data_IF_453055006818
#
_entry.id   IF_453055006818
#
_cell.length_a   1.000
_cell.length_b   1.000
_cell.length_c   1.000
_cell.angle_alpha   90.00
_cell.angle_beta   90.00
_cell.angle_gamma   90.00
#
_symmetry.space_group_name_H-M   'P 1'
#
loop_
_entity.id
_entity.type
_entity.pdbx_description
1 polymer ?
#
# COMPACT_ATOMS: atom_id res chain seq x y z
N UNK A 1 9.40 -40.60 -22.43
CA UNK A 1 10.36 -40.72 -23.91
C UNK A 1 12.10 -40.37 -23.67
N UNK A 2 13.04 -40.77 -23.70
CA UNK A 2 14.18 -40.10 -24.18
C UNK A 2 14.28 -39.41 -25.33
N UNK A 3 14.47 -38.52 -25.74
CA UNK A 3 14.86 -37.41 -26.27
C UNK A 3 15.88 -37.85 -27.30
N UNK A 4 16.12 -37.48 -28.60
CA UNK A 4 16.95 -38.44 -29.20
C UNK A 4 18.82 -38.13 -28.52
N UNK A 5 18.71 -38.83 -27.97
CA UNK A 5 20.50 -38.93 -27.28
C UNK A 5 21.59 -39.84 -28.22
N UNK A 6 21.49 -40.68 -29.08
CA UNK A 6 22.20 -41.08 -29.74
C UNK A 6 22.09 -41.81 -31.13
N UNK A 7 22.76 -41.82 -31.76
CA UNK A 7 22.23 -42.30 -33.66
C UNK A 7 21.94 -43.42 -33.40
N UNK A 8 20.65 -43.85 -33.99
CA UNK A 8 19.95 -45.30 -34.26
C UNK A 8 21.34 -46.34 -34.84
N UNK A 9 22.01 -45.88 -35.93
CA UNK A 9 22.90 -46.70 -36.30
C UNK A 9 24.66 -45.85 -36.69
N UNK A 10 25.28 -46.71 -36.46
CA UNK A 10 27.24 -46.22 -36.30
C UNK A 10 27.48 -47.20 -37.89
N UNK A 11 27.62 -46.56 -39.11
CA UNK A 11 28.33 -46.38 -40.36
C UNK A 11 29.95 -46.19 -40.23
N UNK A 12 30.63 -46.96 -41.12
CA UNK A 12 31.50 -47.09 -41.25
C UNK A 12 32.34 -47.83 -42.87
N UNK A 13 33.80 -47.18 -42.97
CA UNK A 13 33.94 -47.44 -44.38
C UNK A 13 33.52 -48.88 -44.94
N UNK A 14 32.67 -49.02 -46.19
CA UNK A 14 32.72 -50.13 -46.65
C UNK A 14 31.02 -50.90 -46.35
N UNK A 15 30.54 -49.90 -45.03
CA UNK A 15 28.99 -50.50 -44.74
C UNK A 15 28.01 -50.72 -45.90
N UNK A 16 26.91 -51.13 -46.05
CA UNK A 16 25.88 -50.85 -47.02
C UNK A 16 24.75 -50.51 -46.11
N UNK A 17 24.57 -48.70 -46.70
CA UNK A 17 23.32 -48.58 -46.01
C UNK A 17 22.10 -49.20 -46.51
N UNK A 18 21.13 -49.18 -45.90
CA UNK A 18 19.70 -49.61 -46.35
C UNK A 18 18.98 -48.93 -46.25
N UNK A 19 17.49 -48.70 -46.55
CA UNK A 19 16.28 -48.19 -46.32
C UNK A 19 15.98 -48.22 -45.05
N UNK A 20 15.93 -49.16 -43.98
CA UNK A 20 15.86 -49.56 -42.50
C UNK A 20 16.71 -47.96 -42.07
N UNK A 21 17.85 -48.29 -41.98
CA UNK A 21 18.72 -46.81 -41.58
C UNK A 21 18.49 -45.75 -41.26
N UNK A 22 18.16 -45.25 -42.38
CA UNK A 22 17.98 -44.05 -42.73
C UNK A 22 16.21 -43.75 -41.85
N UNK A 23 14.90 -44.77 -42.57
CA UNK A 23 13.77 -44.26 -42.09
C UNK A 23 14.25 -44.18 -40.41
N UNK A 24 14.91 -45.11 -39.71
CA UNK A 24 15.18 -45.66 -38.49
C UNK A 24 16.05 -43.65 -37.84
N UNK A 25 16.89 -43.32 -37.95
CA UNK A 25 16.78 -41.80 -37.91
C UNK A 25 16.47 -40.96 -38.01
N UNK A 26 15.48 -41.00 -39.37
CA UNK A 26 14.17 -39.90 -39.36
C UNK A 26 13.22 -40.35 -38.46
N UNK A 27 12.80 -41.54 -38.33
CA UNK A 27 12.16 -41.38 -37.32
C UNK A 27 11.91 -40.94 -35.99
N UNK A 28 13.30 -41.53 -35.72
CA UNK A 28 14.15 -40.70 -34.05
C UNK A 28 14.08 -39.37 -34.30
N UNK A 29 14.24 -38.71 -35.16
CA UNK A 29 14.04 -37.05 -35.53
C UNK A 29 13.06 -36.26 -35.14
N UNK A 30 11.43 -37.17 -35.99
CA UNK A 30 10.36 -36.57 -35.97
C UNK A 30 10.17 -37.31 -34.96
N UNK A 31 10.45 -38.08 -33.70
CA UNK A 31 9.87 -38.49 -32.24
C UNK A 31 10.34 -37.54 -31.55
N UNK A 32 11.45 -37.07 -31.63
CA UNK A 32 12.00 -35.97 -31.02
C UNK A 32 11.04 -34.35 -31.10
N UNK A 33 10.79 -34.07 -32.25
CA UNK A 33 10.07 -33.14 -32.67
C UNK A 33 8.64 -33.53 -32.94
N UNK A 34 8.20 -34.52 -31.96
CA UNK A 34 6.59 -34.53 -32.20
C UNK A 34 5.99 -33.80 -31.56
N UNK A 35 5.21 -33.14 -31.38
CA UNK A 35 3.88 -31.78 -30.82
C UNK A 35 3.51 -32.24 -29.26
N UNK A 36 3.12 -33.68 -29.28
CA UNK A 36 2.84 -33.94 -27.56
C UNK A 36 3.83 -34.70 -27.18
N UNK A 37 4.72 -35.62 -27.73
CA UNK A 37 6.10 -36.50 -27.01
C UNK A 37 6.96 -36.65 -27.35
N UNK A 38 7.74 -35.44 -28.06
CA UNK A 38 8.47 -34.80 -28.44
C UNK A 38 9.51 -34.36 -27.00
N UNK A 39 10.81 -33.77 -27.22
CA UNK A 39 11.81 -33.38 -26.47
C UNK A 39 11.16 -32.20 -25.60
N UNK A 40 11.01 -31.86 -24.49
CA UNK A 40 10.72 -30.58 -23.46
C UNK A 40 12.13 -30.22 -23.02
N UNK A 41 11.79 -28.73 -22.36
CA UNK A 41 12.80 -28.27 -21.42
C UNK A 41 11.67 -27.72 -20.08
N UNK A 42 11.48 -29.06 -19.86
CA UNK A 42 10.87 -29.44 -18.04
C UNK A 42 11.48 -29.14 -16.75
N UNK A 43 13.06 -29.20 -17.04
CA UNK A 43 14.14 -29.32 -16.25
C UNK A 43 14.14 -30.69 -16.12
N UNK A 44 13.62 -31.90 -16.62
CA UNK A 44 14.19 -32.82 -16.24
C UNK A 44 15.61 -33.44 -16.83
N UNK A 45 16.51 -34.19 -16.02
CA UNK A 45 17.41 -34.59 -16.46
C UNK A 45 17.37 -35.80 -17.35
N UNK A 46 16.66 -36.27 -18.16
CA UNK A 46 16.12 -37.90 -18.48
C UNK A 46 16.16 -38.02 -19.88
N UNK A 47 16.80 -37.33 -20.84
CA UNK A 47 17.13 -37.24 -22.03
C UNK A 47 15.89 -36.07 -23.10
N UNK A 48 15.37 -35.36 -22.62
CA UNK A 48 14.94 -34.31 -23.32
C UNK A 48 15.44 -33.12 -23.38
N UNK A 49 15.11 -32.28 -23.53
CA UNK A 49 15.84 -30.58 -23.47
C UNK A 49 16.79 -29.91 -22.45
N UNK A 50 17.19 -30.01 -22.29
CA UNK A 50 18.09 -29.31 -20.08
C UNK A 50 16.84 -27.83 -20.40
N UNK A 51 16.84 -27.64 -18.85
CA UNK A 51 16.27 -26.44 -18.93
C UNK A 51 16.87 -25.08 -19.57
N UNK A 52 15.29 -24.39 -19.77
CA UNK A 52 15.95 -23.07 -20.50
C UNK A 52 16.66 -22.16 -19.54
N UNK A 53 17.76 -21.97 -19.42
CA UNK A 53 18.75 -20.85 -18.34
C UNK A 53 18.42 -19.62 -18.85
N UNK A 54 18.31 -19.29 -20.34
CA UNK A 54 18.60 -17.99 -20.67
C UNK A 54 17.62 -17.50 -21.67
N UNK A 55 16.63 -16.76 -22.24
CA UNK A 55 16.10 -16.13 -22.85
C UNK A 55 16.73 -15.08 -23.05
N UNK A 56 17.09 -15.56 -24.61
CA UNK A 56 17.78 -14.30 -25.38
C UNK A 56 16.88 -13.16 -26.29
N UNK A 57 16.06 -12.71 -25.34
CA UNK A 57 15.12 -11.57 -26.68
C UNK A 57 14.72 -10.65 -25.41
N UNK A 58 14.73 -9.35 -26.54
CA UNK A 58 14.14 -8.30 -25.14
C UNK A 58 12.84 -8.11 -25.20
N UNK A 59 12.01 -9.46 -25.41
CA UNK A 59 10.73 -9.27 -25.22
C UNK A 59 10.38 -10.58 -25.41
N UNK A 60 9.17 -11.20 -24.32
CA UNK A 60 8.92 -12.28 -24.14
C UNK A 60 7.46 -12.03 -23.91
N UNK A 61 6.55 -12.58 -25.39
CA UNK A 61 4.81 -13.00 -25.56
C UNK A 61 4.27 -13.73 -24.48
N UNK A 62 3.59 -13.69 -23.86
CA UNK A 62 2.49 -15.08 -22.98
C UNK A 62 1.20 -14.61 -23.27
N UNK A 63 0.92 -15.73 -23.69
CA UNK A 63 -0.93 -15.79 -24.18
C UNK A 63 -0.98 -16.02 -25.23
N UNK A 64 -2.30 -16.26 -26.04
CA UNK A 64 -2.36 -16.72 -27.23
C UNK A 64 -3.22 -15.54 -28.27
N UNK A 65 -3.63 -14.37 -27.52
CA UNK A 65 -4.53 -13.41 -27.75
C UNK A 65 -6.06 -14.27 -27.61
N UNK A 66 -6.39 -14.87 -26.91
CA UNK A 66 -7.61 -15.44 -26.57
C UNK A 66 -7.81 -14.06 -25.20
N UNK A 67 -9.24 -13.90 -24.85
CA UNK A 67 -10.31 -13.60 -23.59
C UNK A 67 -10.17 -14.62 -22.80
N UNK A 68 -8.86 -14.56 -22.12
CA UNK A 68 -8.47 -15.70 -20.98
C UNK A 68 -7.09 -15.00 -20.37
N UNK A 69 -7.13 -15.17 -18.92
CA UNK A 69 -6.53 -15.09 -18.04
C UNK A 69 -4.85 -16.13 -18.12
N UNK A 70 -3.89 -15.01 -18.22
CA UNK A 70 -2.63 -15.51 -18.23
C UNK A 70 -1.62 -15.70 -17.10
N UNK A 71 -1.49 -16.79 -16.62
CA UNK A 71 -0.77 -16.96 -15.49
C UNK A 71 0.86 -17.29 -15.06
N UNK A 72 1.55 -16.73 -14.65
CA UNK A 72 2.87 -17.06 -14.69
C UNK A 72 3.01 -17.54 -12.99
N UNK A 73 3.44 -19.10 -13.30
CA UNK A 73 3.51 -19.78 -11.68
C UNK A 73 5.49 -20.03 -11.70
N UNK A 74 5.29 -19.94 -9.84
CA UNK A 74 6.48 -20.06 -9.81
C UNK A 74 6.60 -20.67 -8.54
N UNK A 75 6.44 -22.39 -9.48
CA UNK A 75 6.33 -23.88 -9.23
C UNK A 75 7.62 -24.28 -8.36
N UNK A 76 7.27 -24.30 -7.04
CA UNK A 76 8.20 -24.42 -5.99
C UNK A 76 7.40 -25.89 -4.99
N UNK A 77 8.12 -26.27 -4.33
CA UNK A 77 8.02 -27.56 -3.43
C UNK A 77 7.04 -27.37 -2.54
N UNK A 78 6.92 -26.47 -1.90
CA UNK A 78 5.65 -26.68 -1.16
C UNK A 78 4.75 -24.98 -0.85
N UNK A 79 5.15 -24.13 -1.74
CA UNK A 79 4.74 -23.04 -1.82
C UNK A 79 5.06 -22.42 -3.53
N UNK A 80 3.24 -22.33 -4.17
CA UNK A 80 3.92 -21.79 -5.27
C UNK A 80 3.60 -20.00 -5.27
N UNK A 81 3.97 -19.18 -6.02
CA UNK A 81 3.43 -18.42 -6.19
C UNK A 81 3.16 -17.73 -7.63
N UNK A 82 1.98 -17.12 -8.25
CA UNK A 82 1.35 -16.94 -9.09
C UNK A 82 0.95 -15.55 -9.53
N UNK A 83 1.63 -14.88 -10.61
CA UNK A 83 1.60 -13.70 -11.51
C UNK A 83 0.35 -14.00 -12.61
N UNK A 84 -0.48 -13.49 -12.20
CA UNK A 84 -1.89 -13.42 -13.30
C UNK A 84 -2.12 -12.17 -13.84
N UNK A 85 -2.14 -11.76 -15.17
CA UNK A 85 -2.68 -11.04 -16.01
C UNK A 85 -4.13 -10.99 -16.01
N UNK A 86 -4.95 -10.17 -15.25
CA UNK A 86 -6.53 -10.81 -15.38
C UNK A 86 -6.90 -9.91 -16.92
N UNK A 87 -7.34 -10.30 -17.93
CA UNK A 87 -7.69 -9.96 -19.01
C UNK A 87 -8.86 -9.16 -18.97
N UNK A 88 -9.82 -9.69 -19.00
CA UNK A 88 -11.30 -8.80 -18.47
C UNK A 88 -11.11 -7.81 -17.63
N UNK A 89 -10.64 -7.86 -16.59
CA UNK A 89 -10.33 -6.86 -15.56
C UNK A 89 -9.30 -5.71 -15.50
N UNK A 90 -8.39 -6.15 -16.57
CA UNK A 90 -7.24 -5.49 -17.02
C UNK A 90 -6.32 -4.90 -15.75
N UNK A 91 -5.68 -5.56 -14.70
CA UNK A 91 -4.81 -5.49 -14.12
C UNK A 91 -4.40 -7.07 -13.46
N UNK A 92 -2.98 -6.72 -12.88
CA UNK A 92 -2.45 -7.65 -12.13
C UNK A 92 -2.74 -8.02 -11.31
N UNK A 93 -2.67 -9.71 -10.64
CA UNK A 93 -3.19 -10.04 -9.60
C UNK A 93 -1.70 -10.72 -9.26
N UNK A 94 -1.79 -10.73 -7.91
CA UNK A 94 -0.49 -11.49 -6.95
C UNK A 94 -1.28 -12.83 -6.35
N UNK A 95 -1.00 -14.01 -6.43
CA UNK A 95 -1.40 -14.69 -4.86
C UNK A 95 -0.95 -14.72 -3.72
N UNK A 96 0.45 -14.09 -3.71
CA UNK A 96 1.23 -13.91 -2.51
C UNK A 96 1.37 -12.24 -1.87
N UNK A 97 1.96 -12.20 -1.46
CA UNK A 97 2.68 -10.99 -0.60
C UNK A 97 3.36 -9.97 -1.68
N UNK A 98 3.81 -8.90 -2.06
CA UNK A 98 4.80 -8.25 -2.76
C UNK A 98 5.77 -7.41 -1.65
N UNK A 99 6.98 -8.26 -1.54
CA UNK A 99 7.76 -7.45 -0.40
C UNK A 99 8.50 -6.72 -1.54
N UNK A 100 8.61 -5.02 -1.45
CA UNK A 100 10.25 -4.26 -1.88
C UNK A 100 10.98 -4.62 -0.84
N UNK A 101 12.19 -4.95 -0.91
CA UNK A 101 13.48 -4.94 -0.11
C UNK A 101 14.06 -3.79 -0.30
N UNK A 102 15.28 -3.28 1.52
CA UNK A 102 15.61 -1.56 1.53
C UNK A 102 14.28 -0.80 1.22
N UNK A 103 15.00 0.69 0.30
CA UNK A 103 14.38 1.95 0.20
C UNK A 103 13.85 2.12 -0.91
N UNK A 104 13.31 0.91 -2.00
CA UNK A 104 12.89 0.49 -3.00
C UNK A 104 11.25 1.28 -3.11
N UNK A 105 11.04 1.71 -3.49
CA UNK A 105 10.23 2.58 -4.07
C UNK A 105 8.69 1.94 -4.87
N UNK A 106 7.73 2.28 -4.64
CA UNK A 106 6.90 1.65 -5.64
C UNK A 106 6.32 2.89 -6.33
N UNK A 107 6.21 3.77 -7.44
CA UNK A 107 5.76 4.76 -7.73
C UNK A 107 4.60 4.89 -8.28
N UNK A 108 3.71 6.07 -8.88
CA UNK A 108 2.60 6.01 -9.26
C UNK A 108 2.81 7.47 -9.88
N UNK A 109 2.48 7.44 -11.27
CA UNK A 109 2.64 7.64 -12.75
C UNK A 109 4.11 8.48 -13.16
N UNK A 110 4.88 9.19 -11.86
CA UNK A 110 5.71 9.06 -12.30
C UNK A 110 6.53 8.79 -11.00
N UNK A 111 7.87 10.34 -11.26
CA UNK A 111 9.35 9.39 -9.67
C UNK A 111 8.68 10.26 -8.81
N UNK A 112 8.24 11.44 -8.86
CA UNK A 112 7.58 12.56 -7.53
C UNK A 112 6.52 11.39 -6.44
N UNK A 113 6.17 10.67 -7.20
CA UNK A 113 4.64 10.38 -6.23
C UNK A 113 5.03 8.54 -6.05
N UNK A 114 5.27 7.71 -4.86
CA UNK A 114 5.61 6.97 -4.36
C UNK A 114 5.08 6.40 -2.57
N UNK A 115 4.92 5.28 -2.52
CA UNK A 115 5.15 4.44 -1.48
C UNK A 115 6.13 3.89 -1.12
N UNK A 116 7.33 3.96 0.03
CA UNK A 116 8.68 3.36 0.47
C UNK A 116 8.49 3.25 2.01
N UNK A 117 9.47 2.84 2.40
CA UNK A 117 10.21 2.92 3.54
C UNK A 117 11.48 3.36 3.82
N UNK A 118 11.67 4.41 4.20
CA UNK A 118 13.10 4.98 4.37
C UNK A 118 13.71 4.94 5.42
N UNK A 119 12.99 4.25 6.50
CA UNK A 119 14.01 3.48 8.12
C UNK A 119 12.77 2.24 8.45
N UNK A 120 13.59 1.29 8.81
CA UNK A 120 12.83 -0.07 9.29
C UNK A 120 12.02 0.78 10.52
N UNK A 121 10.53 0.14 10.35
CA UNK A 121 9.13 0.40 11.12
C UNK A 121 8.78 1.33 10.52
N UNK A 122 9.28 2.44 9.62
CA UNK A 122 8.13 3.46 8.73
C UNK A 122 7.50 3.24 7.42
N UNK A 123 6.22 3.52 6.91
CA UNK A 123 5.75 3.68 6.17
C UNK A 123 6.09 5.23 5.26
N UNK A 124 6.42 5.52 3.99
CA UNK A 124 5.91 6.55 4.01
C UNK A 124 5.23 6.71 2.24
N UNK A 125 4.29 7.99 2.53
CA UNK A 125 3.62 8.03 1.39
C UNK A 125 4.03 9.85 0.61
N UNK A 126 4.51 9.80 -0.33
CA UNK A 126 5.04 10.84 -0.85
C UNK A 126 4.52 11.50 -1.72
N UNK A 127 3.53 12.49 -1.98
CA UNK A 127 3.18 13.19 -3.28
C UNK A 127 3.83 14.96 -3.54
N UNK A 128 3.65 14.83 -4.72
CA UNK A 128 4.55 16.54 -4.72
C UNK A 128 3.61 17.49 -4.57
N UNK A 129 2.35 16.89 -4.35
CA UNK A 129 1.50 18.33 -4.19
C UNK A 129 0.24 18.25 -3.14
N UNK A 130 -0.21 16.96 -3.13
CA UNK A 130 -1.04 16.67 -2.00
C UNK A 130 -1.37 14.96 -1.76
N UNK A 131 -1.49 14.64 -0.58
CA UNK A 131 -2.01 13.21 -0.34
C UNK A 131 -3.91 13.51 -0.24
N UNK A 132 -4.51 12.67 -0.82
CA UNK A 132 -6.01 12.17 -0.26
C UNK A 132 -6.51 11.44 -0.38
N UNK A 133 -6.70 11.50 1.00
CA UNK A 133 -7.45 9.99 1.77
C UNK A 133 -9.16 10.14 1.55
N UNK A 134 -10.07 8.96 0.90
CA UNK A 134 -11.48 9.53 0.83
C UNK A 134 -11.89 8.13 1.40
N UNK A 135 -12.63 8.28 2.63
CA UNK A 135 -12.66 7.03 3.51
C UNK A 135 -14.81 7.91 4.11
N UNK A 136 -15.21 6.49 4.68
CA UNK A 136 -16.20 7.12 5.04
C UNK A 136 -16.08 6.91 6.86
N UNK A 137 -14.46 6.21 7.19
CA UNK A 137 -13.89 6.69 8.53
C UNK A 137 -12.52 6.43 7.80
N UNK A 138 -11.47 7.55 9.01
CA UNK A 138 -9.86 7.41 9.15
C UNK A 138 -9.77 7.10 10.22
N UNK A 139 -8.99 5.74 10.61
CA UNK A 139 -9.30 5.35 12.03
C UNK A 139 -7.54 5.43 12.51
N UNK A 140 -7.29 6.40 13.45
CA UNK A 140 -5.41 7.29 13.86
C UNK A 140 -5.60 6.38 15.03
N UNK A 141 -4.86 5.15 15.37
CA UNK A 141 -4.54 4.95 17.27
C UNK A 141 -3.55 5.49 17.47
N UNK A 142 -2.45 5.79 16.88
CA UNK A 142 -0.91 6.68 17.40
C UNK A 142 -1.40 8.13 17.59
N UNK A 143 -0.17 9.02 18.20
CA UNK A 143 -0.15 10.51 18.04
C UNK A 143 -0.04 10.74 16.92
N UNK A 144 -1.07 12.36 16.35
CA UNK A 144 -0.75 12.92 15.71
C UNK A 144 0.13 14.35 15.70
N UNK A 145 1.03 13.77 15.13
CA UNK A 145 2.52 14.74 15.00
C UNK A 145 2.55 15.64 13.84
N UNK A 146 3.54 16.58 13.73
CA UNK A 146 3.96 17.64 12.60
C UNK A 146 3.38 18.56 12.54
N UNK A 147 3.91 19.53 11.92
CA UNK A 147 3.68 20.99 11.37
C UNK A 147 2.50 21.24 11.46
N UNK A 148 1.19 20.57 11.03
CA UNK A 148 0.39 20.87 10.62
C UNK A 148 -1.00 20.49 12.43
N UNK A 149 -0.07 20.27 13.39
CA UNK A 149 -0.49 20.09 14.33
C UNK A 149 -0.17 21.19 15.43
N UNK A 150 -1.27 22.27 16.08
CA UNK A 150 -0.48 23.64 16.84
C UNK A 150 -1.03 23.11 18.38
N UNK A 151 0.78 23.36 19.17
CA UNK A 151 0.15 23.63 20.48
C UNK A 151 0.60 24.87 21.64
N UNK A 152 -0.42 25.32 20.93
CA UNK A 152 -0.20 27.04 21.68
C UNK A 152 -1.56 27.44 22.32
N UNK A 153 -1.16 27.56 23.93
CA UNK A 153 -2.31 28.13 24.82
C UNK A 153 -2.90 28.98 24.84
N UNK A 154 -2.27 30.26 24.06
CA UNK A 154 -3.54 31.32 23.50
C UNK A 154 -3.70 31.44 22.19
N UNK A 155 -3.55 30.25 21.78
CA UNK A 155 -4.13 30.50 20.29
C UNK A 155 -3.53 31.41 19.49
N UNK A 156 -2.52 32.01 19.36
CA UNK A 156 -2.06 33.37 18.98
C UNK A 156 -1.90 33.26 17.26
N UNK A 157 -1.30 32.05 16.65
CA UNK A 157 -1.37 31.52 15.66
C UNK A 157 -2.73 32.13 14.73
N UNK A 158 -4.25 31.86 15.19
CA UNK A 158 -5.11 31.89 14.59
C UNK A 158 -4.99 31.26 13.24
N UNK A 159 -4.84 30.17 13.57
CA UNK A 159 -4.15 29.18 12.07
C UNK A 159 -5.65 28.70 11.37
N UNK A 160 -6.20 29.09 10.12
CA UNK A 160 -7.60 28.16 9.72
C UNK A 160 -6.79 27.00 9.02
N UNK A 161 -5.48 26.40 8.95
CA UNK A 161 -5.10 25.30 8.65
C UNK A 161 -4.20 24.41 9.47
N UNK A 162 -4.13 23.97 11.08
CA UNK A 162 -3.35 24.08 11.88
C UNK A 162 -4.43 23.33 12.37
N UNK A 163 -4.29 22.07 13.31
CA UNK A 163 -5.44 21.09 14.38
C UNK A 163 -4.83 21.72 15.47
N UNK A 164 -5.84 22.23 16.57
CA UNK A 164 -5.22 22.33 17.98
C UNK A 164 -5.02 20.85 18.84
N UNK A 165 -4.49 21.12 19.51
CA UNK A 165 -4.15 19.88 21.13
C UNK A 165 -5.28 20.24 21.83
N UNK A 166 -5.52 18.87 22.29
CA UNK A 166 -6.93 19.01 23.24
C UNK A 166 -5.86 20.04 24.80
N UNK A 167 -4.76 20.10 25.16
CA UNK A 167 -4.09 20.54 25.50
C UNK A 167 -4.21 22.37 25.95
N UNK A 168 -3.77 22.76 24.65
CA UNK A 168 -3.91 23.80 23.80
C UNK A 168 -5.36 24.77 23.73
N UNK A 169 -6.17 23.76 23.48
CA UNK A 169 -7.76 24.07 23.97
C UNK A 169 -8.27 24.39 24.90
N UNK A 170 -7.51 23.06 26.28
CA UNK A 170 -8.15 23.67 27.40
C UNK A 170 -7.58 24.89 28.27
N UNK A 171 -5.84 24.90 27.80
CA UNK A 171 -5.42 25.84 28.46
C UNK A 171 -5.91 27.35 27.97
N UNK A 172 -6.88 27.80 26.54
CA UNK A 172 -6.77 28.64 26.10
C UNK A 172 -8.65 28.82 26.76
N UNK A 173 -9.06 27.92 26.84
CA UNK A 173 -10.28 27.85 27.83
C UNK A 173 -10.43 28.10 28.90
N UNK A 174 -9.42 27.84 30.00
CA UNK A 174 -9.29 28.17 31.17
C UNK A 174 -8.92 29.55 31.17
N UNK A 175 -8.00 29.62 30.52
CA UNK A 175 -7.47 31.43 30.45
C UNK A 175 -8.46 32.54 30.35
N UNK A 176 -9.31 32.18 29.24
CA UNK A 176 -10.33 33.40 28.60
C UNK A 176 -11.88 33.15 29.85
N UNK A 177 -11.93 31.98 30.29
CA UNK A 177 -12.90 31.56 31.31
C UNK A 177 -12.63 32.80 32.61
N UNK A 178 -11.39 32.05 33.09
CA UNK A 178 -11.02 33.03 34.46
C UNK A 178 -10.65 34.45 34.38
N UNK A 179 -10.56 35.11 32.93
CA UNK A 179 -9.68 36.66 32.89
C UNK A 179 -11.46 36.83 32.14
N UNK A 180 -12.21 36.71 31.93
CA UNK A 180 -13.86 37.35 31.94
C UNK A 180 -14.82 37.23 33.57
N UNK A 181 -14.31 38.58 34.13
CA UNK A 181 -14.74 38.64 35.34
C UNK A 181 -16.37 39.87 34.55
N UNK A 182 -17.32 39.24 35.75
CA UNK A 182 -18.64 40.45 35.62
C UNK A 182 -18.26 41.38 36.40
N UNK A 183 -18.12 42.59 35.27
CA UNK A 183 -17.84 44.02 36.58
C UNK A 183 -18.91 44.70 36.60
N UNK A 184 -18.98 44.88 37.93
CA UNK A 184 -20.77 45.49 38.93
C UNK A 184 -20.22 47.01 39.03
N UNK A 185 -20.91 48.11 38.28
CA UNK A 185 -20.00 49.02 39.10
C UNK A 185 -21.83 49.68 39.90
N UNK A 186 -21.23 50.23 40.73
CA UNK A 186 -22.26 50.91 41.81
C UNK A 186 -22.18 52.17 42.44
N UNK A 187 -23.28 52.95 42.74
CA UNK A 187 -23.08 54.40 43.16
C UNK A 187 -21.95 54.62 43.67
N UNK A 188 -21.20 53.48 44.82
CA UNK A 188 -20.35 53.89 45.52
C UNK A 188 -18.90 52.59 45.60
N UNK A 189 -18.99 52.26 44.24
CA UNK A 189 -17.77 51.17 44.07
C UNK A 189 -18.36 50.17 42.92
N UNK A 190 -16.94 49.71 42.60
CA UNK A 190 -17.12 48.78 41.23
C UNK A 190 -16.47 47.08 42.16
N UNK A 191 -16.98 46.48 41.53
CA UNK A 191 -16.54 45.05 41.64
C UNK A 191 -16.67 43.59 40.57
N UNK A 192 -15.56 42.97 40.44
CA UNK A 192 -15.43 42.13 39.67
C UNK A 192 -15.65 41.03 40.71
N UNK A 193 -16.58 39.88 39.62
CA UNK A 193 -16.73 38.63 39.98
C UNK A 193 -16.55 37.90 38.42
N UNK A 194 -15.39 36.99 40.00
CA UNK A 194 -15.36 35.75 39.46
C UNK A 194 -16.56 34.79 39.02
N UNK A 195 -16.86 34.74 37.70
CA UNK A 195 -17.86 34.11 36.86
C UNK A 195 -17.77 32.12 37.26
N UNK A 196 -16.13 31.69 37.31
CA UNK A 196 -15.73 30.63 37.69
C UNK A 196 -16.38 30.06 39.50
N UNK A 197 -15.59 31.28 40.10
CA UNK A 197 -15.42 30.70 41.53
C UNK A 197 -16.68 31.54 42.23
N UNK A 198 -17.22 32.46 41.84
CA UNK A 198 -18.09 33.36 42.65
C UNK A 198 -19.53 33.47 42.69
N UNK A 199 -20.31 34.25 43.47
CA UNK A 199 -21.57 34.35 42.84
C UNK A 199 -21.86 35.88 43.30
N UNK A 200 -22.77 36.58 42.08
CA UNK A 200 -23.29 37.94 42.40
C UNK A 200 -24.49 37.42 43.26
N UNK A 201 -24.49 37.70 44.59
CA UNK A 201 -25.68 38.42 45.65
C UNK A 201 -26.37 39.31 45.53
N UNK A 202 -27.38 39.68 44.78
CA UNK A 202 -28.45 40.89 44.62
C UNK A 202 -29.48 40.69 45.90
N UNK A 203 -29.26 41.00 47.20
CA UNK A 203 -30.04 41.23 48.69
C UNK A 203 -31.25 42.42 48.96
N UNK A 204 -31.81 42.11 48.76
CA UNK A 204 -32.78 43.59 49.21
C UNK A 204 -32.53 43.89 50.73
N UNK A 205 -33.00 45.38 50.58
CA UNK A 205 -32.53 45.98 52.11
C UNK A 205 -33.64 46.08 52.64
N UNK A 206 -33.98 47.28 53.49
CA UNK A 206 -35.30 46.97 54.30
C UNK A 206 -35.98 48.29 53.22
N UNK A 207 -37.50 47.53 53.03
CA UNK A 207 -38.59 48.16 52.06
C UNK A 207 -37.79 47.69 51.14
N UNK A 208 -37.33 47.16 50.11
CA UNK A 208 -37.04 46.29 48.72
C UNK A 208 -37.11 44.77 49.20
N UNK A 209 -37.40 44.56 48.00
CA UNK A 209 -37.22 43.16 47.96
C UNK A 209 -36.68 42.51 46.70
N UNK A 210 -35.69 41.57 46.81
CA UNK A 210 -34.91 41.15 45.43
C UNK A 210 -35.88 39.62 45.04
N UNK A 211 -36.54 39.24 44.15
CA UNK A 211 -36.86 38.00 43.51
C UNK A 211 -36.28 37.75 42.19
N UNK A 212 -35.31 36.68 42.03
CA UNK A 212 -35.26 36.09 41.02
C UNK A 212 -36.11 34.91 40.41
N UNK A 213 -36.27 34.55 38.94
CA UNK A 213 -37.36 33.47 38.20
C UNK A 213 -36.13 32.67 37.57
N UNK A 214 -36.65 31.66 37.35
CA UNK A 214 -35.79 30.86 36.41
C UNK A 214 -36.13 31.27 34.79
N UNK A 215 -34.93 31.18 34.23
CA UNK A 215 -34.74 31.92 33.30
C UNK A 215 -35.47 30.42 32.18
N UNK A 216 -36.51 31.30 31.46
CA UNK A 216 -37.15 30.59 30.12
C UNK A 216 -36.75 31.06 29.11
#
# INVERSE_FOLDING_TARGET
MAGYSSRQSTFTTGDTITAAHSNNEFNAVLAAFHVSTGHKHDGSTAGDGGPISTLFSNAVSMGTGADTDIAVTFNATTNDGVLTWMEDEDYFKFSDEVLLEGAEKLHFRDTAIYVYSSTDGQLDLIADTKIQITATAIGLSGAISGTGVADEDDMSSNSATKLATQQSIKAYVDATVTAEDLDVTSDSGTIAIDLDSETLTIAGGTGLASSATSNT
#
